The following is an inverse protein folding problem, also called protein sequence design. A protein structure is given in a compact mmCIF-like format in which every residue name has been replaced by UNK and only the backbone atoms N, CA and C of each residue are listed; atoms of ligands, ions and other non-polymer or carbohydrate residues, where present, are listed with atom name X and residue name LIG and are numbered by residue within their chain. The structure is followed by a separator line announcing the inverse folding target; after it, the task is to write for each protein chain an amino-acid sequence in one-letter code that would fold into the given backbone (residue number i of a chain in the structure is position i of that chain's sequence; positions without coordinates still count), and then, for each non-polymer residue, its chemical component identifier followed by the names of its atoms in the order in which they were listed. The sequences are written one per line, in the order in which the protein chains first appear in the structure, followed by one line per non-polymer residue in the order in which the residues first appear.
data_IF_991965913176
#
_entry.id   IF_991965913176
#
_cell.length_a   1.000
_cell.length_b   1.000
_cell.length_c   1.000
_cell.angle_alpha   90.00
_cell.angle_beta   90.00
_cell.angle_gamma   90.00
#
_symmetry.space_group_name_H-M   'P 1'
#
loop_
_entity.id
_entity.type
_entity.pdbx_description
1 polymer ?
#
# COMPACT_ATOMS: atom_id res chain seq x y z
N UNK A 1 -25.34 45.67 29.38
CA UNK A 1 -23.85 45.12 29.58
C UNK A 1 -24.47 43.90 29.45
N UNK A 2 -23.47 43.53 28.31
CA UNK A 2 -23.57 42.15 27.74
C UNK A 2 -22.68 41.02 28.35
N UNK A 3 -23.14 39.63 28.76
CA UNK A 3 -22.40 38.27 29.20
C UNK A 3 -23.22 36.84 28.06
N UNK A 4 -22.37 37.33 26.85
CA UNK A 4 -22.55 35.60 26.07
C UNK A 4 -21.82 34.48 27.27
N UNK A 5 -22.72 33.58 26.77
CA UNK A 5 -22.60 32.11 27.34
C UNK A 5 -22.01 31.80 25.94
N UNK A 6 -20.91 31.44 25.51
CA UNK A 6 -20.27 30.73 24.20
C UNK A 6 -20.08 29.62 25.37
N UNK A 7 -21.42 28.58 24.29
CA UNK A 7 -21.47 26.92 24.22
C UNK A 7 -19.88 26.29 23.17
N UNK A 8 -18.91 26.27 23.88
CA UNK A 8 -17.92 25.83 23.04
C UNK A 8 -18.88 23.74 22.45
N UNK A 9 -18.99 23.94 21.28
CA UNK A 9 -19.20 23.01 20.93
C UNK A 9 -18.00 22.34 20.72
N UNK A 10 -17.88 21.07 21.10
CA UNK A 10 -17.12 19.63 21.42
C UNK A 10 -17.29 19.02 19.94
N UNK A 11 -16.76 19.12 18.23
CA UNK A 11 -17.42 18.70 17.57
C UNK A 11 -16.40 17.22 17.63
N UNK A 12 -16.92 16.08 18.11
CA UNK A 12 -16.33 14.46 18.36
C UNK A 12 -16.44 14.00 16.74
N UNK A 13 -15.29 14.20 16.31
CA UNK A 13 -15.16 13.81 15.24
C UNK A 13 -15.25 12.28 15.23
N UNK A 14 -16.55 11.51 15.02
CA UNK A 14 -16.31 9.77 14.64
C UNK A 14 -15.50 9.60 13.60
N UNK A 15 -14.51 8.66 14.07
CA UNK A 15 -13.24 8.30 13.29
C UNK A 15 -14.29 7.15 13.01
N UNK A 16 -14.78 7.06 11.74
CA UNK A 16 -15.22 5.56 11.00
C UNK A 16 -14.04 4.43 10.92
N UNK A 17 -13.02 4.37 11.64
CA UNK A 17 -12.29 3.66 11.49
C UNK A 17 -12.54 2.10 11.88
N UNK A 18 -13.46 1.25 10.80
CA UNK A 18 -13.74 -0.37 11.68
C UNK A 18 -12.28 -0.76 11.48
N UNK A 19 -11.59 -0.72 12.64
CA UNK A 19 -10.63 -1.70 12.46
C UNK A 19 -10.92 -3.41 12.90
N UNK A 20 -11.33 -4.04 12.04
CA UNK A 20 -11.54 -5.37 12.11
C UNK A 20 -10.51 -5.91 12.52
N UNK A 21 -10.86 -6.47 13.80
CA UNK A 21 -9.41 -7.43 14.12
C UNK A 21 -9.39 -8.51 13.41
N UNK A 22 -8.26 -8.19 12.55
CA UNK A 22 -8.22 -9.78 11.76
C UNK A 22 -7.91 -10.64 12.91
N UNK A 23 -7.67 -12.28 12.47
CA UNK A 23 -7.06 -13.30 13.20
C UNK A 23 -5.28 -13.59 13.43
N UNK A 24 -5.35 -12.70 14.49
CA UNK A 24 -3.87 -12.46 15.63
C UNK A 24 -2.28 -12.43 14.66
N UNK A 25 -2.13 -12.38 13.35
CA UNK A 25 -1.23 -12.65 12.89
C UNK A 25 -0.66 -12.12 11.97
N UNK A 26 -1.58 -11.18 11.05
CA UNK A 26 -0.59 -10.41 9.99
C UNK A 26 -1.26 -9.11 10.29
N UNK A 27 -0.67 -7.96 10.20
CA UNK A 27 -1.74 -6.61 10.77
C UNK A 27 -1.98 -6.09 8.83
N UNK A 28 -3.32 -5.97 8.71
CA UNK A 28 -3.61 -5.84 7.29
C UNK A 28 -4.23 -4.47 7.70
N UNK A 29 -4.22 -3.37 6.60
CA UNK A 29 -5.11 -2.18 6.48
C UNK A 29 -5.80 -2.06 5.46
N UNK A 30 -6.82 -1.84 5.27
CA UNK A 30 -7.66 -1.46 3.79
C UNK A 30 -8.00 -0.12 3.97
N UNK A 31 -7.27 0.95 2.93
CA UNK A 31 -7.43 1.81 2.96
C UNK A 31 -8.62 2.26 2.00
N UNK A 32 -10.16 3.15 2.06
CA UNK A 32 -11.41 2.88 1.44
C UNK A 32 -11.18 4.07 0.25
N UNK A 33 -11.82 4.53 -0.38
CA UNK A 33 -11.83 5.19 -1.46
C UNK A 33 -12.11 6.89 -1.22
N UNK A 34 -12.96 6.82 0.01
CA UNK A 34 -12.73 8.15 0.70
C UNK A 34 -12.24 8.73 1.12
N UNK A 35 -11.24 7.86 2.52
CA UNK A 35 -10.08 7.92 2.60
C UNK A 35 -8.70 8.57 2.00
N UNK A 36 -8.52 8.15 0.88
CA UNK A 36 -7.89 8.31 -0.33
C UNK A 36 -7.85 9.45 -0.89
N UNK A 37 -9.38 9.77 -1.01
CA UNK A 37 -9.56 11.01 -1.57
C UNK A 37 -9.22 12.86 -0.47
N UNK A 38 -9.60 11.63 0.86
CA UNK A 38 -9.19 13.16 1.75
C UNK A 38 -7.74 13.06 2.35
N UNK A 39 -7.07 12.05 2.77
CA UNK A 39 -5.62 11.87 2.88
C UNK A 39 -4.52 12.01 2.24
N UNK A 40 -4.74 11.59 0.57
CA UNK A 40 -3.66 11.17 0.06
C UNK A 40 -4.01 11.72 -1.25
N UNK A 41 -4.51 12.46 -1.65
CA UNK A 41 -4.88 13.52 -3.12
C UNK A 41 -4.39 14.51 -2.90
N UNK A 42 -4.19 15.56 -3.85
CA UNK A 42 -4.65 16.91 -4.28
C UNK A 42 -4.87 17.39 -5.73
N UNK A 43 -5.88 18.51 -6.17
CA UNK A 43 -5.72 19.30 -7.11
C UNK A 43 -4.49 20.02 -7.95
N UNK A 44 -3.98 19.78 -8.46
CA UNK A 44 -2.81 20.07 -9.60
C UNK A 44 -3.25 20.25 -11.20
N UNK A 45 -3.01 21.93 -11.11
CA UNK A 45 -3.45 22.08 -12.98
C UNK A 45 -4.44 21.56 -13.02
N UNK A 46 -6.38 21.66 -12.37
CA UNK A 46 -7.21 21.26 -12.44
C UNK A 46 -7.40 19.45 -12.37
N UNK A 47 -6.08 18.95 -12.61
CA UNK A 47 -6.19 17.30 -12.22
C UNK A 47 -6.39 17.02 -10.87
N UNK A 48 -6.93 15.85 -10.42
CA UNK A 48 -6.97 15.14 -9.52
C UNK A 48 -5.51 13.99 -9.56
N UNK A 49 -4.62 14.54 -8.56
CA UNK A 49 -3.49 13.62 -8.37
C UNK A 49 -3.48 12.85 -7.15
N UNK A 50 -3.11 11.64 -6.78
CA UNK A 50 -2.52 10.44 -5.86
C UNK A 50 -1.04 10.79 -5.46
N UNK A 51 -1.10 10.59 -3.84
CA UNK A 51 0.34 10.16 -3.46
C UNK A 51 0.53 9.16 -3.53
N UNK A 52 1.55 8.16 -3.62
CA UNK A 52 1.69 6.97 -3.78
C UNK A 52 2.43 6.93 -2.33
N UNK A 53 2.94 5.35 -1.60
CA UNK A 53 3.52 5.11 -0.74
C UNK A 53 5.23 5.37 -0.85
N UNK A 54 5.52 5.16 -2.02
CA UNK A 54 6.95 5.56 -2.15
C UNK A 54 7.14 6.94 -2.44
N UNK A 55 5.94 7.94 -2.47
CA UNK A 55 5.94 9.61 -2.54
C UNK A 55 5.87 9.94 -3.74
N UNK A 56 5.52 9.69 -4.79
CA UNK A 56 5.63 9.76 -5.77
C UNK A 56 4.45 10.45 -6.40
N UNK A 57 4.28 10.92 -6.79
CA UNK A 57 2.57 11.66 -7.40
C UNK A 57 1.86 11.25 -8.69
N UNK A 58 0.98 10.77 -9.04
CA UNK A 58 0.40 9.94 -10.23
C UNK A 58 -0.89 11.01 -10.19
N UNK A 59 -1.07 10.80 -11.71
CA UNK A 59 -2.70 11.72 -12.23
C UNK A 59 -3.27 10.63 -11.85
N UNK A 60 -4.82 10.94 -11.39
CA UNK A 60 -5.70 9.83 -11.29
C UNK A 60 -6.54 9.78 -12.57
N UNK A 61 -7.01 8.83 -13.55
CA UNK A 61 -8.20 9.07 -14.38
C UNK A 61 -9.13 9.34 -14.30
N UNK A 62 -10.12 10.46 -13.91
CA UNK A 62 -11.46 10.39 -13.16
C UNK A 62 -12.59 10.67 -14.42
N UNK A 63 -12.04 10.55 -15.86
CA UNK A 63 -13.17 10.28 -16.63
C UNK A 63 -12.76 8.92 -17.79
N UNK A 64 -13.62 8.37 -17.81
CA UNK A 64 -13.67 6.43 -18.44
C UNK A 64 -13.54 7.03 -20.13
N UNK A 65 -13.97 8.05 -20.54
CA UNK A 65 -13.07 8.63 -21.64
C UNK A 65 -11.70 9.17 -22.07
N UNK A 66 -11.40 8.95 -21.04
CA UNK A 66 -9.64 9.29 -20.91
C UNK A 66 -9.21 8.39 -22.12
N UNK A 67 -8.13 9.14 -23.12
CA UNK A 67 -7.49 8.26 -23.87
C UNK A 67 -6.50 7.25 -23.18
N UNK A 68 -6.65 7.10 -21.91
CA UNK A 68 -5.64 6.15 -21.46
C UNK A 68 -6.67 4.68 -21.55
N UNK A 69 -8.11 4.57 -20.73
CA UNK A 69 -8.66 3.55 -20.93
C UNK A 69 -9.16 3.37 -22.24
N UNK A 70 -8.43 2.08 -22.96
CA UNK A 70 -9.19 1.44 -23.96
C UNK A 70 -10.71 0.97 -24.23
N UNK A 71 -11.18 0.58 -23.19
CA UNK A 71 -12.61 0.10 -22.98
C UNK A 71 -13.09 0.94 -21.56
N UNK A 72 -14.20 1.46 -22.10
CA UNK A 72 -14.62 2.39 -21.18
C UNK A 72 -15.90 1.75 -20.34
N UNK A 73 -15.95 0.51 -21.04
CA UNK A 73 -17.27 -0.77 -19.96
C UNK A 73 -18.73 -0.01 -20.08
N UNK A 74 -19.05 0.19 -18.69
CA UNK A 74 -20.61 0.58 -18.37
C UNK A 74 -20.85 2.27 -18.21
N UNK A 75 -19.58 2.81 -18.57
CA UNK A 75 -19.09 4.29 -18.38
C UNK A 75 -18.82 4.89 -17.26
N UNK A 76 -18.61 3.83 -16.35
CA UNK A 76 -18.18 4.31 -14.52
C UNK A 76 -17.16 3.44 -14.46
N UNK A 77 -16.88 3.82 -13.39
CA UNK A 77 -15.16 3.56 -12.67
C UNK A 77 -15.83 3.05 -11.70
N UNK A 78 -15.57 1.36 -11.02
CA UNK A 78 -15.74 0.54 -10.11
C UNK A 78 -14.94 0.51 -9.32
N UNK A 79 -14.64 0.90 -8.19
CA UNK A 79 -13.89 0.53 -6.95
C UNK A 79 -14.18 -0.99 -6.31
N UNK A 80 -13.00 -1.49 -6.03
CA UNK A 80 -13.32 -2.92 -5.51
C UNK A 80 -14.29 -2.64 -4.04
N UNK A 81 -15.30 -3.78 -4.01
CA UNK A 81 -16.16 -3.80 -2.50
C UNK A 81 -15.27 -3.95 -1.00
N UNK A 82 -14.96 -3.11 -0.29
CA UNK A 82 -14.05 -3.12 0.47
C UNK A 82 -14.90 -4.15 1.64
N UNK A 83 -16.10 -4.77 1.91
CA UNK A 83 -16.18 -5.73 2.78
C UNK A 83 -15.83 -7.20 1.86
N UNK A 84 -15.94 -7.21 0.52
CA UNK A 84 -15.07 -8.43 -0.17
C UNK A 84 -13.80 -8.81 -0.48
N UNK A 85 -12.88 -7.09 -0.25
CA UNK A 85 -11.73 -7.59 0.21
C UNK A 85 -11.13 -7.69 1.51
N UNK A 86 -11.68 -7.21 1.97
CA UNK A 86 -11.58 -7.74 4.08
C UNK A 86 -12.19 -9.62 4.15
N UNK A 87 -12.78 -9.75 3.09
CA UNK A 87 -13.49 -11.50 3.11
C UNK A 87 -12.01 -12.11 2.59
N UNK A 88 -11.49 -11.31 1.10
CA UNK A 88 -10.50 -11.87 0.66
C UNK A 88 -9.17 -12.15 1.51
N UNK A 89 -8.46 -10.86 2.30
CA UNK A 89 -7.62 -11.07 3.39
C UNK A 89 -8.00 -11.74 4.32
N UNK A 90 -9.12 -12.12 4.94
CA UNK A 90 -9.07 -12.61 5.83
C UNK A 90 -9.37 -14.78 5.37
N UNK A 91 -9.23 -14.36 4.24
CA UNK A 91 -9.50 -16.11 3.58
C UNK A 91 -7.91 -16.38 3.60
N UNK A 92 -6.83 -15.31 3.12
CA UNK A 92 -5.23 -15.95 3.03
C UNK A 92 -4.74 -16.66 4.63
N UNK A 93 -4.11 -17.97 4.21
CA UNK A 93 -3.35 -18.81 4.51
C UNK A 93 -2.29 -17.79 5.24
N UNK A 94 -2.09 -17.09 6.33
CA UNK A 94 -0.53 -16.43 6.95
C UNK A 94 -0.49 -17.04 7.91
N UNK A 95 -1.17 -17.92 8.49
CA UNK A 95 -0.48 -18.86 10.05
C UNK A 95 1.13 -18.58 10.16
N UNK A 96 1.52 -18.55 8.94
CA UNK A 96 3.07 -18.22 9.33
C UNK A 96 3.93 -16.97 9.32
N UNK A 97 2.92 -16.22 8.76
CA UNK A 97 3.17 -14.69 8.52
C UNK A 97 3.40 -13.68 9.60
N UNK A 98 4.01 -13.93 10.80
CA UNK A 98 3.51 -13.47 11.94
C UNK A 98 3.89 -11.70 12.46
N UNK A 99 4.06 -11.37 11.17
CA UNK A 99 5.02 -9.63 11.13
C UNK A 99 4.65 -9.37 9.80
N UNK A 100 3.80 -10.02 9.15
CA UNK A 100 3.41 -9.06 7.59
C UNK A 100 2.64 -8.20 7.55
N UNK A 101 2.91 -7.14 7.36
CA UNK A 101 1.88 -5.73 7.36
C UNK A 101 1.92 -5.40 6.04
N UNK A 102 0.46 -5.71 5.47
CA UNK A 102 0.03 -5.09 4.05
C UNK A 102 -0.68 -3.85 4.59
N UNK A 103 -0.44 -2.71 3.53
CA UNK A 103 -1.88 -2.11 3.08
C UNK A 103 -2.48 -1.77 1.52
N UNK A 104 -3.68 -2.20 2.06
CA UNK A 104 -4.64 -2.38 0.96
C UNK A 104 -5.39 -1.02 0.01
N UNK A 105 -4.77 -0.50 -0.59
CA UNK A 105 -5.39 1.07 -1.18
C UNK A 105 -6.70 0.49 -2.63
N UNK A 106 -7.84 0.26 -1.87
CA UNK A 106 -8.82 0.33 -2.46
C UNK A 106 -9.29 1.43 -3.56
N UNK A 107 -8.57 1.73 -4.98
CA UNK A 107 -8.30 3.31 -5.69
C UNK A 107 -9.82 3.61 -6.05
N UNK A 108 -10.31 4.80 -6.31
CA UNK A 108 -11.30 5.52 -6.39
C UNK A 108 -11.08 5.53 -8.16
N UNK A 109 -10.24 5.58 -8.47
CA UNK A 109 -9.74 6.12 -10.07
C UNK A 109 -8.77 4.97 -10.49
N UNK A 110 -8.11 4.87 -11.94
CA UNK A 110 -7.09 4.05 -12.41
C UNK A 110 -6.14 5.70 -12.04
N UNK A 111 -4.88 4.97 -11.95
CA UNK A 111 -3.87 5.74 -11.98
C UNK A 111 -3.18 6.21 -13.56
N UNK A 112 -2.48 7.05 -13.80
CA UNK A 112 -1.94 7.31 -15.52
C UNK A 112 -1.14 6.45 -15.67
N UNK A 113 -0.47 5.74 -16.52
CA UNK A 113 0.81 5.25 -16.64
C UNK A 113 0.15 3.89 -15.95
N UNK A 114 -0.37 3.31 -15.14
CA UNK A 114 -0.63 1.83 -14.29
C UNK A 114 -2.15 1.80 -13.87
N UNK A 115 -3.31 1.35 -14.66
CA UNK A 115 -4.16 1.26 -15.04
C UNK A 115 -5.06 -0.52 -14.30
N UNK A 116 -3.66 -1.21 -14.23
CA UNK A 116 -3.76 -2.38 -13.70
C UNK A 116 -3.86 -1.96 -11.88
N UNK A 117 -4.18 -2.75 -11.08
CA UNK A 117 -3.57 -3.53 -9.70
C UNK A 117 -2.35 -3.21 -9.52
N UNK A 118 -1.36 -3.15 -8.88
CA UNK A 118 0.04 -3.22 -8.84
C UNK A 118 0.18 -3.19 -6.93
N UNK A 119 1.17 -3.92 -6.72
CA UNK A 119 2.17 -3.98 -5.60
C UNK A 119 3.24 -3.42 -5.42
N UNK A 120 3.61 -2.61 -4.51
CA UNK A 120 4.82 -1.81 -4.12
C UNK A 120 5.06 -1.50 -2.78
N UNK A 121 6.25 -1.90 -2.05
CA UNK A 121 6.49 -1.76 -0.72
C UNK A 121 5.58 -1.72 0.74
N UNK A 122 5.03 -3.29 0.66
CA UNK A 122 4.36 -3.45 1.19
C UNK A 122 2.89 -2.82 0.98
N UNK A 123 2.44 -1.97 0.16
CA UNK A 123 1.34 -1.51 -0.34
C UNK A 123 0.33 -2.52 -1.41
N UNK A 124 -0.25 -2.65 -1.67
CA UNK A 124 -1.39 -2.96 -2.67
C UNK A 124 -2.48 -1.79 -3.06
N UNK A 125 -2.14 -1.59 -4.28
CA UNK A 125 -3.33 -0.46 -4.88
C UNK A 125 -4.08 -1.11 -5.72
N UNK A 126 -5.80 -1.63 -5.62
CA UNK A 126 -6.47 -2.08 -6.23
C UNK A 126 -6.90 -0.89 -6.89
N UNK A 127 -6.98 -1.15 -8.28
CA UNK A 127 -7.68 -0.30 -9.31
C UNK A 127 -8.67 -0.30 -9.90
N UNK A 128 -9.55 0.35 -9.91
CA UNK A 128 -10.92 0.11 -10.19
C UNK A 128 -11.29 -0.48 -11.52
N UNK A 129 -12.38 -1.34 -11.77
CA UNK A 129 -12.73 -1.64 -12.91
C UNK A 129 -13.63 -0.90 -13.54
N UNK A 130 -14.00 -1.20 -14.72
CA UNK A 130 -14.40 -0.44 -15.98
C UNK A 130 -15.92 -0.92 -16.02
N UNK A 131 -16.09 -2.33 -15.30
CA UNK A 131 -17.23 -2.80 -14.48
C UNK A 131 -17.08 -3.41 -13.60
N UNK A 132 -18.11 -3.42 -12.52
CA UNK A 132 -17.97 -4.56 -11.14
C UNK A 132 -17.36 -5.57 -11.06
N UNK A 133 -16.56 -5.99 -10.34
CA UNK A 133 -15.55 -6.54 -10.14
C UNK A 133 -16.71 -7.96 -9.35
N UNK A 134 -16.59 -9.27 -9.72
CA UNK A 134 -17.02 -10.41 -9.10
C UNK A 134 -16.08 -10.68 -7.71
N UNK A 135 -16.64 -11.19 -6.78
CA UNK A 135 -15.76 -11.66 -5.69
C UNK A 135 -14.39 -12.68 -6.27
N UNK A 136 -14.77 -13.64 -6.63
CA UNK A 136 -13.92 -14.19 -7.20
C UNK A 136 -12.27 -13.40 -8.04
N UNK A 137 -12.66 -12.47 -8.46
CA UNK A 137 -11.74 -11.24 -9.34
C UNK A 137 -11.16 -10.65 -7.96
N UNK A 138 -12.00 -9.93 -7.18
CA UNK A 138 -11.26 -9.59 -5.84
C UNK A 138 -10.42 -10.24 -5.07
N UNK A 139 -10.95 -11.61 -5.08
CA UNK A 139 -10.18 -12.82 -4.38
C UNK A 139 -9.01 -13.23 -5.01
N UNK A 140 -8.55 -13.17 -6.31
CA UNK A 140 -7.90 -14.06 -6.90
C UNK A 140 -6.68 -12.62 -7.25
N UNK A 141 -7.56 -11.32 -6.80
CA UNK A 141 -6.39 -10.12 -6.88
C UNK A 141 -5.78 -9.76 -5.81
N UNK A 142 -6.16 -10.21 -4.62
CA UNK A 142 -5.83 -9.55 -3.84
C UNK A 142 -4.62 -10.85 -2.66
N UNK A 143 -5.06 -11.78 -3.39
CA UNK A 143 -3.93 -13.07 -2.77
C UNK A 143 -2.70 -12.88 -3.62
N UNK A 144 -3.36 -13.01 -5.04
CA UNK A 144 -1.96 -12.49 -6.07
C UNK A 144 -1.10 -11.14 -5.86
N UNK A 145 -1.68 -9.79 -5.42
CA UNK A 145 -1.00 -9.05 -5.24
C UNK A 145 0.17 -8.82 -3.68
N UNK A 146 -0.76 -9.83 -3.07
CA UNK A 146 -0.04 -10.08 -1.62
C UNK A 146 1.28 -10.87 -1.61
N UNK A 147 1.24 -12.07 -3.26
CA UNK A 147 2.30 -12.88 -3.60
C UNK A 147 3.57 -11.74 -3.59
N UNK A 148 3.07 -10.60 -4.48
CA UNK A 148 3.74 -9.15 -4.46
C UNK A 148 4.52 -9.07 -4.07
N UNK A 149 3.38 -8.68 -2.98
CA UNK A 149 4.49 -7.91 -1.13
C UNK A 149 5.40 -9.21 -0.89
N UNK A 150 5.02 -9.91 -1.03
CA UNK A 150 5.86 -10.90 -0.25
C UNK A 150 7.08 -11.24 -0.78
N UNK A 151 7.09 -11.34 -1.87
CA UNK A 151 8.83 -11.59 -2.44
C UNK A 151 9.45 -9.80 -2.62
N UNK A 152 8.79 -9.14 -2.97
CA UNK A 152 9.22 -7.64 -2.42
C UNK A 152 10.04 -7.02 -1.16
N UNK A 153 9.18 -7.71 -0.54
CA UNK A 153 10.29 -7.31 1.11
C UNK A 153 11.07 -8.31 1.75
N UNK A 154 10.97 -10.07 1.46
CA UNK A 154 11.68 -11.39 1.88
C UNK A 154 12.51 -12.22 0.58
N UNK A 155 12.09 -11.92 -0.22
CA UNK A 155 12.92 -12.34 -1.26
C UNK A 155 12.99 -11.39 -2.65
N UNK A 156 13.92 -10.14 -1.81
CA UNK A 156 14.27 -9.24 -3.13
C UNK A 156 15.37 -9.37 -4.40
N UNK A 157 15.32 -8.92 -5.02
CA UNK A 157 15.74 -9.16 -6.18
C UNK A 157 17.18 -9.00 -6.33
N UNK A 158 17.63 -8.95 -4.92
CA UNK A 158 19.29 -8.66 -4.61
C UNK A 158 19.40 -9.98 -3.90
N UNK A 159 18.38 -10.87 -3.42
CA UNK A 159 18.83 -12.36 -2.52
C UNK A 159 18.84 -13.22 -3.96
N UNK A 160 20.06 -13.49 -4.81
CA UNK A 160 20.47 -13.88 -5.89
C UNK A 160 20.02 -15.71 -5.30
N UNK A 161 20.82 -15.77 -4.21
CA UNK A 161 20.34 -17.49 -3.61
C UNK A 161 18.89 -17.89 -3.62
N UNK A 162 18.50 -17.06 -2.43
CA UNK A 162 16.96 -17.35 -2.58
C UNK A 162 16.17 -17.20 -3.86
N UNK A 163 16.25 -16.74 -5.09
CA UNK A 163 15.90 -16.75 -6.37
C UNK A 163 16.38 -17.92 -6.88
N UNK A 164 17.40 -18.57 -6.65
CA UNK A 164 17.95 -19.65 -7.21
C UNK A 164 17.25 -20.89 -6.51
N UNK A 165 17.02 -20.94 -5.44
CA UNK A 165 16.53 -22.01 -4.93
C UNK A 165 15.22 -22.42 -5.09
N UNK A 166 14.54 -21.10 -5.36
CA UNK A 166 13.07 -21.14 -5.75
C UNK A 166 12.56 -21.63 -7.00
N UNK A 167 13.61 -21.25 -8.17
CA UNK A 167 13.88 -21.70 -9.49
C UNK A 167 14.13 -23.01 -9.69
N UNK A 168 14.51 -22.81 -8.86
CA UNK A 168 15.09 -24.94 -8.52
C UNK A 168 13.87 -25.56 -8.17
N UNK A 169 13.35 -25.96 -6.96
CA UNK A 169 12.20 -26.10 -6.53
C UNK A 169 10.69 -25.74 -7.63
N UNK A 170 10.67 -24.64 -8.17
CA UNK A 170 9.56 -24.90 -9.41
C UNK A 170 10.10 -24.97 -10.42
N UNK A 171 11.53 -25.18 -10.89
CA UNK A 171 11.51 -25.95 -12.40
C UNK A 171 11.86 -25.24 -13.10
N UNK A 172 12.03 -23.97 -13.00
CA UNK A 172 11.99 -22.17 -14.10
C UNK A 172 13.80 -22.18 -14.12
N UNK A 173 14.55 -23.13 -14.07
CA UNK A 173 15.74 -22.72 -14.37
C UNK A 173 16.18 -22.44 -15.66
N UNK A 174 15.38 -23.01 -16.87
CA UNK A 174 15.93 -21.99 -18.13
C UNK A 174 15.68 -20.82 -18.12
N UNK A 175 16.52 -19.76 -17.90
CA UNK A 175 16.84 -18.44 -18.19
C UNK A 175 16.21 -17.86 -19.43
N UNK A 176 16.35 -18.29 -20.57
CA UNK A 176 15.69 -17.77 -21.93
C UNK A 176 14.33 -17.61 -22.10
N UNK A 177 13.27 -18.73 -21.52
CA UNK A 177 12.41 -18.89 -21.40
C UNK A 177 11.84 -17.66 -20.42
N UNK A 178 12.22 -18.05 -18.91
CA UNK A 178 11.53 -17.44 -17.85
C UNK A 178 12.72 -16.56 -17.31
N UNK A 179 12.23 -15.23 -17.55
CA UNK A 179 13.32 -13.58 -17.48
C UNK A 179 12.13 -12.53 -17.32
N UNK A 180 12.58 -11.44 -16.89
CA UNK A 180 12.14 -10.77 -16.41
C UNK A 180 11.12 -9.94 -17.76
N UNK A 181 11.87 -10.14 -19.39
CA UNK A 181 11.27 -9.98 -20.22
C UNK A 181 10.58 -10.70 -20.60
N UNK A 182 10.01 -11.64 -20.42
CA UNK A 182 9.06 -13.29 -21.34
C UNK A 182 8.04 -12.63 -21.03
N UNK A 183 7.06 -13.43 -21.88
CA UNK A 183 5.59 -13.18 -21.35
C UNK A 183 4.87 -13.14 -19.91
N UNK A 184 4.10 -12.56 -19.75
CA UNK A 184 3.54 -12.21 -18.47
C UNK A 184 3.97 -13.82 -17.49
N UNK A 185 3.36 -14.48 -17.64
CA UNK A 185 3.05 -16.00 -17.14
C UNK A 185 4.28 -16.65 -17.03
N UNK A 186 5.26 -16.39 -17.90
CA UNK A 186 6.53 -17.01 -17.70
C UNK A 186 8.03 -15.93 -16.98
N UNK A 187 7.08 -15.12 -16.30
CA UNK A 187 8.35 -13.88 -15.58
C UNK A 187 8.19 -14.45 -14.05
N UNK A 188 9.61 -14.77 -13.41
CA UNK A 188 9.67 -14.90 -12.22
C UNK A 188 8.93 -14.38 -11.22
N UNK A 189 8.59 -13.44 -11.60
CA UNK A 189 7.83 -12.33 -10.42
C UNK A 189 6.58 -12.53 -10.64
N UNK A 190 6.21 -12.92 -11.52
CA UNK A 190 4.67 -13.25 -11.31
C UNK A 190 4.39 -14.83 -11.05
N UNK A 191 4.88 -15.60 -11.72
CA UNK A 191 4.95 -16.90 -11.31
C UNK A 191 5.17 -17.49 -9.96
N UNK A 192 6.15 -16.03 -9.18
CA UNK A 192 5.76 -16.30 -7.57
C UNK A 192 4.88 -16.41 -7.27
N UNK A 193 3.88 -15.02 -7.44
CA UNK A 193 2.51 -14.51 -7.17
C UNK A 193 1.76 -15.17 -7.07
N UNK A 194 1.34 -15.56 -8.38
CA UNK A 194 0.78 -16.78 -8.60
C UNK A 194 1.01 -18.25 -7.84
N UNK A 195 1.59 -18.51 -7.68
CA UNK A 195 2.00 -19.91 -7.10
C UNK A 195 1.94 -19.26 -5.45
N UNK A 196 1.65 -18.21 -4.95
CA UNK A 196 1.70 -17.76 -3.35
C UNK A 196 -0.19 -17.72 -3.62
N UNK A 197 -0.86 -17.14 -4.56
CA UNK A 197 -1.88 -17.38 -4.71
C UNK A 197 -2.97 -18.81 -4.51
N UNK A 198 -2.26 -19.36 -5.69
CA UNK A 198 -2.76 -20.87 -5.35
C UNK A 198 -2.41 -21.63 -3.81
N UNK A 199 -1.13 -21.46 -3.30
CA UNK A 199 -0.79 -21.91 -2.36
C UNK A 199 -1.33 -21.42 -1.01
N UNK A 200 -1.88 -20.13 -0.76
CA UNK A 200 -2.25 -18.99 0.42
C UNK A 200 -3.45 -18.99 -0.03
N UNK A 201 -4.11 -18.15 -0.75
CA UNK A 201 -5.67 -18.01 -0.74
C UNK A 201 -6.39 -18.61 -0.74
N UNK A 202 -7.58 -18.09 -0.25
CA UNK A 202 -8.70 -18.78 -0.12
C UNK A 202 -9.33 -20.03 -1.43
N UNK A 203 -10.31 -20.34 -1.41
CA UNK A 203 -11.02 -21.21 -1.89
C UNK A 203 -11.37 -20.33 -3.55
N UNK A 204 -12.03 -19.36 -3.18
CA UNK A 204 -11.91 -18.39 -4.47
C UNK A 204 -10.88 -17.70 -4.78
N UNK A 205 -10.27 -17.82 -4.42
CA UNK A 205 -8.80 -17.03 -5.21
C UNK A 205 -8.00 -18.38 -5.69
N UNK A 206 -8.17 -19.39 -5.46
CA UNK A 206 -8.12 -20.79 -6.08
C UNK A 206 -8.75 -21.21 -7.26
N UNK A 207 -10.01 -20.36 -7.26
CA UNK A 207 -10.98 -20.63 -8.46
C UNK A 207 -10.43 -21.13 -10.03
N UNK A 208 -9.52 -20.69 -10.00
CA UNK A 208 -8.55 -20.25 -11.29
C UNK A 208 -7.25 -20.90 -11.07
N UNK A 209 -6.79 -22.02 -11.99
CA UNK A 209 -5.44 -22.79 -11.92
C UNK A 209 -4.33 -21.72 -12.33
N UNK A 210 -3.20 -22.11 -12.37
CA UNK A 210 -2.24 -21.21 -12.49
C UNK A 210 -2.16 -20.43 -14.31
N UNK A 211 -1.87 -19.11 -14.13
CA UNK A 211 -1.81 -18.29 -15.32
C UNK A 211 -0.69 -19.27 -16.68
N UNK A 212 0.95 -20.12 -15.79
CA UNK A 212 1.50 -20.53 -16.43
C UNK A 212 1.24 -22.15 -16.89
N UNK A 213 0.38 -22.48 -17.61
CA UNK A 213 -0.03 -24.07 -18.54
C UNK A 213 1.00 -24.90 -18.40
N UNK A 214 2.22 -24.20 -17.98
CA UNK A 214 3.23 -25.35 -18.82
C UNK A 214 4.01 -25.88 -17.04
N UNK A 215 3.58 -25.15 -16.24
CA UNK A 215 3.95 -25.47 -15.10
C UNK A 215 3.44 -26.28 -14.20
N UNK A 216 3.77 -27.21 -13.24
CA UNK A 216 2.72 -28.21 -12.57
C UNK A 216 2.07 -27.54 -10.89
N UNK A 217 1.11 -27.80 -10.74
CA UNK A 217 0.10 -27.10 -9.99
C UNK A 217 1.22 -27.07 -8.60
N UNK A 218 1.41 -25.92 -8.41
CA UNK A 218 2.57 -25.94 -7.03
C UNK A 218 1.75 -26.40 -6.13
N UNK A 219 0.68 -26.67 -5.83
CA UNK A 219 0.33 -27.60 -4.56
C UNK A 219 0.94 -29.13 -4.90
N UNK A 220 1.30 -29.34 -6.31
CA UNK A 220 2.10 -30.59 -6.02
C UNK A 220 3.41 -30.39 -6.23
N UNK A 221 3.97 -28.95 -6.09
CA UNK A 221 5.66 -29.25 -6.02
C UNK A 221 5.66 -29.45 -4.73
N UNK A 222 6.69 -30.35 -4.25
CA UNK A 222 7.36 -30.77 -3.16
C UNK A 222 8.31 -29.47 -2.74
N UNK A 223 8.09 -29.15 -1.30
CA UNK A 223 8.94 -28.38 -0.77
C UNK A 223 8.53 -26.76 -0.84
N UNK A 224 7.95 -26.63 -1.91
CA UNK A 224 7.32 -24.94 -2.76
C UNK A 224 6.57 -24.66 -1.19
N UNK A 225 5.74 -24.81 -0.72
CA UNK A 225 4.78 -24.02 0.17
C UNK A 225 5.80 -23.81 1.37
N UNK A 226 6.80 -24.47 1.47
CA UNK A 226 7.55 -24.46 2.94
C UNK A 226 8.57 -23.74 2.60
N UNK A 227 8.89 -23.90 1.42
CA UNK A 227 10.57 -22.64 1.09
C UNK A 227 9.54 -21.11 1.14
N UNK A 228 8.11 -20.86 0.44
CA UNK A 228 7.73 -19.75 0.53
C UNK A 228 7.06 -19.42 1.93
N UNK A 229 6.61 -20.30 2.98
CA UNK A 229 6.65 -20.05 4.10
C UNK A 229 7.87 -19.46 4.98
N UNK A 230 8.63 -19.96 4.92
CA UNK A 230 10.23 -19.75 5.34
C UNK A 230 10.82 -18.63 4.81
N UNK A 231 10.41 -17.73 4.07
CA UNK A 231 10.82 -16.26 3.90
C UNK A 231 10.11 -15.62 4.86
N UNK A 232 9.07 -15.78 4.87
CA UNK A 232 8.50 -14.77 6.31
C UNK A 232 8.78 -15.06 7.80
N UNK A 233 9.53 -14.14 8.24
CA UNK A 233 10.18 -13.92 10.01
C UNK A 233 8.78 -14.60 11.31
N UNK A 234 9.78 -15.86 11.68
CA UNK A 234 8.63 -16.35 12.56
C UNK A 234 8.84 -15.49 14.50
N UNK A 235 8.94 -14.14 14.13
CA UNK A 235 9.11 -12.81 14.85
C UNK A 235 7.28 -12.97 15.35
N UNK A 236 7.48 -13.04 16.75
CA UNK A 236 6.37 -12.30 17.37
C UNK A 236 5.30 -11.35 16.97
N UNK A 237 4.38 -11.50 16.80
CA UNK A 237 3.11 -10.31 16.65
C UNK A 237 3.82 -9.26 16.19
N UNK A 238 3.72 -8.55 14.35
CA UNK A 238 3.65 -7.19 14.53
C UNK A 238 2.98 -6.49 14.83
N UNK A 239 2.95 -5.29 15.83
CA UNK A 239 1.57 -4.38 16.85
C UNK A 239 1.21 -3.87 15.08
N UNK A 240 -0.19 -3.99 15.97
CA UNK A 240 -1.62 -3.15 15.16
C UNK A 240 -0.92 -2.34 14.37
N UNK A 241 -1.50 -2.85 12.81
CA UNK A 241 -0.78 -1.33 11.66
C UNK A 241 -2.17 -0.50 12.25
N UNK A 242 -1.49 0.88 13.10
CA UNK A 242 -2.72 1.99 13.14
C UNK A 242 -2.53 2.77 12.27
N UNK A 243 -3.03 3.77 11.77
CA UNK A 243 -3.61 4.66 10.48
C UNK A 243 -2.09 5.82 11.22
N UNK A 244 -1.46 5.76 9.85
CA UNK A 244 -0.67 7.30 10.34
C UNK A 244 -1.60 8.71 10.35
N UNK A 245 -1.47 8.77 11.72
CA UNK A 245 -1.68 9.97 12.53
C UNK A 245 -0.57 11.25 12.62
N UNK A 246 -1.39 11.80 11.78
CA UNK A 246 -0.38 13.37 11.43
C UNK A 246 -1.07 14.51 12.34
N UNK A 247 -0.50 15.29 13.20
CA UNK A 247 -1.12 16.07 13.85
C UNK A 247 -0.35 17.22 14.53
N UNK A 248 -0.57 18.57 15.19
CA UNK A 248 -1.53 18.91 13.99
C UNK A 248 -1.81 19.08 12.77
N UNK A 249 -3.09 18.93 12.10
CA UNK A 249 -3.23 19.08 10.82
C UNK A 249 -4.58 20.03 10.50
N UNK A 250 -4.77 21.36 10.13
CA UNK A 250 -4.18 22.37 9.66
C UNK A 250 -2.31 22.54 10.54
N UNK A 251 -1.39 23.00 10.14
CA UNK A 251 0.03 23.00 11.48
C UNK A 251 0.68 24.86 10.96
N UNK A 252 1.10 24.98 11.95
CA UNK A 252 1.81 26.68 11.56
C UNK A 252 3.43 26.18 12.23
N UNK A 253 4.05 27.06 11.67
CA UNK A 253 5.30 27.19 11.59
C UNK A 253 5.54 27.05 13.19
N UNK A 254 7.01 26.10 13.13
CA UNK A 254 7.77 25.71 15.01
C UNK A 254 6.74 24.96 16.16
N UNK A 255 5.54 24.66 14.96
CA UNK A 255 4.44 23.28 16.01
C UNK A 255 5.09 21.85 16.11
N UNK A 256 4.83 21.58 17.08
CA UNK A 256 5.22 20.25 17.05
C UNK A 256 4.39 19.44 16.11
N UNK A 257 4.73 18.30 14.69
CA UNK A 257 4.46 17.60 14.03
C UNK A 257 4.24 16.30 14.49
N UNK A 258 3.26 15.74 15.11
CA UNK A 258 3.46 14.37 15.81
C UNK A 258 3.06 13.46 14.80
N UNK A 259 3.74 12.26 14.35
CA UNK A 259 3.56 11.22 13.40
C UNK A 259 2.98 10.04 14.33
N UNK A 260 2.70 9.15 14.33
CA UNK A 260 2.10 7.94 15.11
C UNK A 260 2.43 6.51 13.54
N UNK A 261 3.22 6.39 13.99
CA UNK A 261 3.60 5.25 13.27
C UNK A 261 3.82 3.80 13.74
N UNK A 262 3.11 2.50 12.97
CA UNK A 262 3.01 0.91 13.71
C UNK A 262 4.72 0.12 13.87
N UNK A 263 5.87 0.50 13.47
CA UNK A 263 6.73 0.40 13.20
C UNK A 263 7.62 1.13 14.30
N UNK A 264 8.34 0.06 15.24
CA UNK A 264 9.71 0.44 15.49
C UNK A 264 10.86 0.29 15.12
N UNK A 265 11.89 1.66 15.53
CA UNK A 265 13.04 1.25 14.87
C UNK A 265 13.59 2.66 14.27
N UNK A 266 14.30 2.46 13.05
CA UNK A 266 14.73 4.19 12.54
C UNK A 266 14.33 3.87 10.78
N UNK A 267 14.08 5.75 10.80
CA UNK A 267 13.21 5.35 9.32
C UNK A 267 13.84 7.22 9.27
N UNK A 268 13.51 7.78 8.23
CA UNK A 268 13.42 9.21 7.64
C UNK A 268 12.07 9.51 7.06
N UNK A 269 11.68 10.67 7.78
CA UNK A 269 10.67 11.97 7.55
C UNK A 269 11.19 12.80 6.41
N UNK A 270 10.28 13.03 5.18
CA UNK A 270 10.49 13.53 4.00
C UNK A 270 9.33 14.77 4.24
N UNK A 271 9.73 15.85 4.36
CA UNK A 271 8.30 17.23 3.71
C UNK A 271 8.93 17.49 2.43
N UNK A 272 7.35 17.03 1.46
CA UNK A 272 7.57 17.43 -0.32
C UNK A 272 6.98 18.26 -0.44
N UNK A 273 7.02 18.97 -1.46
CA UNK A 273 6.31 20.32 -1.67
C UNK A 273 5.02 19.47 -2.79
N UNK A 274 3.99 20.28 -3.55
CA UNK A 274 3.15 20.07 -4.08
C UNK A 274 3.81 19.43 -5.38
N UNK A 275 5.47 19.84 -6.08
CA UNK A 275 5.87 18.92 -7.05
C UNK A 275 6.65 18.21 -6.85
N UNK A 276 6.21 17.74 -5.52
CA UNK A 276 7.30 16.19 -5.54
C UNK A 276 8.40 16.54 -4.86
N UNK A 277 9.21 17.96 -4.55
CA UNK A 277 10.73 18.36 -4.39
C UNK A 277 10.55 18.08 -3.03
N UNK A 278 11.61 17.54 -2.56
CA UNK A 278 11.55 17.43 -1.09
C UNK A 278 12.30 18.99 -0.41
N UNK A 279 11.87 19.33 1.04
CA UNK A 279 11.42 20.90 1.29
C UNK A 279 12.46 20.15 2.66
N UNK A 280 12.35 19.68 3.16
CA UNK A 280 12.88 19.12 4.33
C UNK A 280 12.75 17.54 4.70
N UNK A 281 13.93 16.84 5.46
CA UNK A 281 14.13 16.01 5.52
C UNK A 281 14.88 15.97 7.04
N UNK A 282 14.68 14.59 7.43
CA UNK A 282 14.78 14.42 9.20
C UNK A 282 14.65 13.00 9.51
N UNK A 283 16.30 12.00 9.53
CA UNK A 283 15.82 10.43 10.55
C UNK A 283 15.33 10.78 11.58
N UNK A 284 14.38 9.71 11.99
CA UNK A 284 14.09 9.52 13.01
C UNK A 284 14.47 8.26 13.71
N UNK A 285 14.47 7.69 14.88
CA UNK A 285 14.46 6.79 15.70
C UNK A 285 13.03 6.65 16.32
N UNK A 286 11.73 5.63 16.14
CA UNK A 286 10.77 5.28 16.73
C UNK A 286 11.10 4.27 18.27
N UNK A 287 11.45 5.20 19.53
CA UNK A 287 11.34 4.55 20.58
C UNK A 287 10.52 3.55 21.22
N UNK A 288 9.65 3.13 20.54
CA UNK A 288 9.04 1.69 20.58
C UNK A 288 7.58 1.83 21.61
N UNK A 289 7.15 3.29 21.20
CA UNK A 289 5.85 3.94 21.76
C UNK A 289 4.94 4.03 20.03
N UNK A 290 5.40 4.15 19.19
CA UNK A 290 4.55 3.81 18.27
C UNK A 290 4.16 5.25 17.39
N UNK A 291 5.43 6.19 18.23
CA UNK A 291 4.77 8.12 17.95
C UNK A 291 6.44 8.27 17.78
N UNK A 292 6.50 9.35 17.15
CA UNK A 292 7.61 10.27 17.29
C UNK A 292 7.29 11.48 16.94
N UNK A 293 7.88 12.79 16.78
CA UNK A 293 7.83 14.63 16.44
C UNK A 293 8.59 14.97 15.96
N UNK A 294 8.32 15.54 15.06
CA UNK A 294 9.11 16.99 14.49
C UNK A 294 8.88 17.98 15.03
N UNK A 295 9.96 19.22 14.75
CA UNK A 295 9.12 20.54 14.36
C UNK A 295 10.17 21.21 13.15
N UNK A 296 8.92 21.61 12.35
CA UNK A 296 9.02 22.06 11.01
C UNK A 296 8.92 23.50 11.48
N UNK A 297 9.79 24.59 10.54
CA UNK A 297 9.85 25.73 10.94
C UNK A 297 9.15 26.62 9.71
N UNK A 298 8.57 25.32 8.41
CA UNK A 298 8.15 26.25 7.49
C UNK A 298 9.14 26.66 6.45
N UNK A 299 10.57 25.99 6.97
CA UNK A 299 11.59 26.97 5.89
C UNK A 299 12.04 25.70 5.00
N UNK A 300 12.72 25.50 3.59
CA UNK A 300 13.24 24.61 3.12
C UNK A 300 14.84 24.75 3.69
N UNK A 301 15.77 23.55 3.39
CA UNK A 301 16.94 23.54 3.62
C UNK A 301 18.01 24.69 3.52
N UNK A 302 17.29 25.54 2.99
CA UNK A 302 18.40 27.17 2.53
C UNK A 302 17.85 27.77 3.88
N UNK A 303 16.82 27.38 4.79
CA UNK A 303 16.40 28.53 5.64
C UNK A 303 14.99 29.70 4.57
N UNK A 304 14.72 28.93 3.61
CA UNK A 304 13.46 29.98 2.91
C UNK A 304 12.62 29.41 3.32
N UNK A 305 11.44 30.83 3.76
CA UNK A 305 9.80 30.35 4.17
C UNK A 305 9.30 29.98 3.28
N UNK A 306 8.46 28.84 2.99
CA UNK A 306 7.62 28.57 2.04
C UNK A 306 6.25 28.78 2.21
N UNK A 307 5.69 28.73 1.19
CA UNK A 307 4.46 29.67 1.40
C UNK A 307 3.15 28.34 1.76
N UNK A 308 2.21 29.17 2.52
CA UNK A 308 0.78 28.68 3.14
C UNK A 308 0.80 27.70 1.86
N UNK A 309 -0.07 26.62 2.32
CA UNK A 309 -0.46 25.69 1.47
C UNK A 309 -0.77 24.26 1.52
N UNK A 310 -0.57 22.90 0.82
CA UNK A 310 -0.33 21.63 1.12
C UNK A 310 1.06 21.59 1.05
N UNK A 311 1.43 20.58 1.71
CA UNK A 311 2.46 19.85 1.33
C UNK A 311 2.39 18.14 2.22
N UNK A 312 3.09 17.67 1.21
CA UNK A 312 3.27 15.99 1.73
C UNK A 312 4.64 15.42 2.73
N UNK A 313 3.83 14.69 3.42
CA UNK A 313 4.72 13.87 4.13
C UNK A 313 4.80 12.93 4.18
N UNK A 314 6.20 12.19 3.77
CA UNK A 314 6.88 11.13 3.33
C UNK A 314 7.28 10.09 4.76
N UNK A 315 7.43 9.40 5.18
CA UNK A 315 7.68 8.36 6.47
C UNK A 315 8.43 7.10 5.36
N UNK A 316 9.70 6.87 5.69
CA UNK A 316 10.13 5.61 5.08
C UNK A 316 10.58 4.83 6.05
N UNK A 317 10.13 3.40 6.22
CA UNK A 317 11.30 2.35 7.34
C UNK A 317 12.15 1.54 6.61
N UNK A 318 12.32 0.39 7.35
CA UNK A 318 12.93 -1.04 6.48
C UNK A 318 11.63 -0.90 5.30
N UNK A 319 10.63 -1.45 6.15
CA UNK A 319 9.92 -2.21 5.22
C UNK A 319 8.41 -1.68 4.77
N UNK A 320 7.98 -0.18 4.88
CA UNK A 320 6.74 0.50 4.99
C UNK A 320 7.44 1.97 4.63
N UNK A 321 6.09 2.27 3.59
CA UNK A 321 6.28 3.97 3.26
C UNK A 321 4.82 4.20 4.10
N UNK A 322 4.91 5.43 4.55
CA UNK A 322 3.52 5.95 5.08
C UNK A 322 3.45 7.74 4.15
N UNK A 323 2.64 8.13 3.62
CA UNK A 323 2.67 9.23 3.00
C UNK A 323 0.91 9.93 3.72
N UNK A 324 1.33 10.94 3.68
CA UNK A 324 0.13 11.42 3.93
C UNK A 324 0.18 13.44 3.76
N UNK A 325 -0.91 13.94 3.57
CA UNK A 325 -1.51 15.59 3.36
C UNK A 325 -1.22 16.47 4.50
N UNK A 326 -0.49 17.25 5.02
CA UNK A 326 -0.57 17.90 5.64
C UNK A 326 -0.72 19.52 5.05
N UNK A 327 -1.00 20.51 5.99
CA UNK A 327 -1.20 21.96 5.26
C UNK A 327 -0.78 23.18 6.33
N UNK A 328 -0.28 23.74 5.50
CA UNK A 328 0.57 24.62 6.24
C UNK A 328 -0.08 26.22 6.00
N UNK A 329 0.13 26.35 7.95
CA UNK A 329 -1.06 27.58 7.95
C UNK A 329 0.25 29.14 8.00
N UNK A 330 0.15 29.77 7.81
CA UNK A 330 0.83 31.52 8.22
C UNK A 330 0.17 31.95 9.29
#
# INVERSE_FOLDING_TARGET
MTGGWILAAAIGLLLSTSALLYPAHAAVQVIAPDEILRSSTLTLNGDLHFMQEDGSTVRFITDVKDSEIANPGDGLFHPASIETVDEALSALDLRFAHALNIRVFILPYPRSGQLRSTASRGAVYISPGVLEYTEEQIHFLVAHEAGHVIHQLYLKDQNAEGWEMYRRIRGIEDYTIYNAQAEHANRPHEIFAEDFRILFGGSRARATGHENRNLADPRDVSGLADFMASLLPLVSAAPAIEPLVIGPNPFRPGQHLTFRIPEQGKGTVEILDISGRRVYERDFQADGRDRFTIVWDGCDAAGRVLSAGAYFVKLTTATQGFCGRITLLR
#
